data_IF_032201341070
#
_entry.id   IF_032201341070
#
_cell.length_a   1.000
_cell.length_b   1.000
_cell.length_c   1.000
_cell.angle_alpha   90.00
_cell.angle_beta   90.00
_cell.angle_gamma   90.00
#
_symmetry.space_group_name_H-M   'P 1'
#
loop_
_entity.id
_entity.type
_entity.pdbx_description
1 polymer ?
#
# COMPACT_ATOMS: atom_id res chain seq x y z
N UNK A 1 18.18 19.87 4.66
CA UNK A 1 18.07 19.76 5.60
C UNK A 1 19.12 19.20 7.04
N UNK A 2 19.11 18.10 7.09
CA UNK A 2 20.19 17.28 8.42
C UNK A 2 21.54 18.23 8.46
N UNK A 3 21.87 18.13 7.33
CA UNK A 3 23.13 18.80 7.89
C UNK A 3 23.34 20.09 7.78
N UNK A 4 22.29 21.00 7.83
CA UNK A 4 21.79 22.64 8.02
C UNK A 4 21.32 22.24 9.68
N UNK A 5 20.44 21.84 9.75
CA UNK A 5 20.39 21.61 11.19
C UNK A 5 21.41 20.89 11.98
N UNK A 6 22.49 19.97 11.61
CA UNK A 6 23.64 19.78 12.23
C UNK A 6 24.89 21.12 12.26
N UNK A 7 24.65 22.00 11.52
CA UNK A 7 25.44 23.52 11.53
C UNK A 7 24.99 24.39 12.72
N UNK A 8 23.54 24.31 12.54
CA UNK A 8 23.20 25.24 13.45
C UNK A 8 22.65 25.31 15.08
N UNK A 9 22.19 24.24 15.30
CA UNK A 9 22.20 23.66 16.47
C UNK A 9 22.79 23.26 17.53
N UNK A 10 23.09 24.34 18.65
CA UNK A 10 24.09 24.06 19.80
C UNK A 10 24.54 23.21 20.16
N UNK A 11 25.80 22.64 20.04
CA UNK A 11 26.74 21.50 20.46
C UNK A 11 26.77 21.49 22.36
N UNK A 12 26.30 22.69 22.97
CA UNK A 12 25.72 22.53 24.28
C UNK A 12 25.18 21.71 24.92
N UNK A 13 25.53 20.90 25.73
CA UNK A 13 25.11 19.72 26.85
C UNK A 13 23.64 20.40 27.53
N UNK A 14 22.64 19.82 27.80
CA UNK A 14 21.47 19.86 28.73
C UNK A 14 21.25 19.24 29.39
N UNK A 15 21.48 19.22 30.46
CA UNK A 15 21.00 18.13 31.90
C UNK A 15 19.70 18.10 32.56
N UNK A 16 18.38 17.36 31.75
CA UNK A 16 17.27 17.21 32.31
C UNK A 16 16.76 16.35 32.87
N UNK A 17 16.12 16.34 33.50
CA UNK A 17 16.19 14.56 34.77
C UNK A 17 17.35 13.99 35.22
N UNK A 18 18.74 14.22 35.28
CA UNK A 18 19.82 13.66 35.61
C UNK A 18 20.42 13.27 34.11
N UNK A 19 19.96 13.52 33.61
CA UNK A 19 20.61 12.88 31.98
C UNK A 19 20.92 14.22 31.22
N UNK A 20 22.45 14.20 30.87
CA UNK A 20 22.50 14.62 29.77
C UNK A 20 23.08 14.87 28.48
N UNK A 21 21.98 15.45 27.81
CA UNK A 21 21.86 15.77 26.06
C UNK A 21 22.21 16.44 25.95
N UNK A 22 22.98 16.47 24.51
CA UNK A 22 23.77 17.89 23.63
C UNK A 22 22.44 17.23 22.54
N UNK A 23 21.87 18.53 21.81
CA UNK A 23 21.37 18.53 20.94
C UNK A 23 21.74 18.64 19.59
N UNK A 24 23.58 18.88 19.38
CA UNK A 24 24.28 18.16 18.17
C UNK A 24 25.33 17.38 18.87
N UNK A 25 24.96 16.18 19.11
CA UNK A 25 26.04 15.24 19.66
C UNK A 25 27.13 14.63 18.53
N UNK A 26 26.93 15.28 17.24
CA UNK A 26 28.04 14.85 15.94
C UNK A 26 27.86 15.47 14.60
N UNK A 27 28.19 15.10 13.44
CA UNK A 27 28.01 15.35 12.32
C UNK A 27 26.90 14.17 11.61
N UNK A 28 26.10 14.59 10.65
CA UNK A 28 24.94 14.22 10.72
C UNK A 28 25.28 12.94 9.87
N UNK A 29 24.82 11.40 10.82
CA UNK A 29 24.77 10.30 9.70
C UNK A 29 24.39 9.80 9.01
N UNK A 30 24.79 8.74 8.28
CA UNK A 30 23.84 7.91 7.19
C UNK A 30 22.52 6.96 8.52
N UNK A 31 22.77 6.70 9.92
CA UNK A 31 22.10 6.34 10.53
C UNK A 31 20.97 7.11 11.26
N UNK A 32 21.50 8.39 11.03
CA UNK A 32 20.41 9.55 11.88
C UNK A 32 19.51 9.65 10.85
N UNK A 33 19.96 9.75 9.55
CA UNK A 33 18.79 9.95 7.98
C UNK A 33 18.11 8.66 7.89
N UNK A 34 18.57 7.37 8.15
CA UNK A 34 17.73 6.71 8.24
C UNK A 34 16.51 6.55 9.36
N UNK A 35 17.11 7.10 10.41
CA UNK A 35 16.10 7.29 11.79
C UNK A 35 15.20 8.32 11.05
N UNK A 36 15.43 9.37 10.87
CA UNK A 36 14.40 10.29 10.45
C UNK A 36 13.49 9.29 9.72
N UNK A 37 14.02 8.56 8.50
CA UNK A 37 13.54 8.16 7.31
C UNK A 37 12.81 7.03 7.55
N UNK A 38 12.47 6.56 8.63
CA UNK A 38 12.02 5.60 8.90
C UNK A 38 11.12 6.36 10.52
N UNK A 39 10.98 7.24 10.88
CA UNK A 39 10.25 8.21 11.50
C UNK A 39 8.85 8.34 10.38
N UNK A 40 9.46 9.27 9.85
CA UNK A 40 8.42 9.21 8.50
C UNK A 40 7.96 8.42 7.81
N UNK A 41 8.03 7.13 7.48
CA UNK A 41 7.46 6.25 7.03
C UNK A 41 6.50 5.97 7.67
N UNK A 42 6.51 5.33 9.08
CA UNK A 42 5.29 5.19 9.86
C UNK A 42 4.54 5.88 9.75
N UNK A 43 4.49 7.49 9.16
CA UNK A 43 3.64 8.42 9.28
C UNK A 43 2.82 7.93 7.79
N UNK A 44 3.42 8.03 6.71
CA UNK A 44 3.14 7.76 5.23
C UNK A 44 2.27 7.15 5.08
N UNK A 45 1.47 5.85 5.34
CA UNK A 45 0.46 5.17 5.66
C UNK A 45 -0.50 6.11 7.01
N UNK A 46 -1.10 6.77 6.67
CA UNK A 46 -2.42 6.94 7.78
C UNK A 46 -2.52 5.14 8.66
N UNK A 47 -2.76 5.62 9.77
CA UNK A 47 -2.90 4.16 10.56
C UNK A 47 -4.76 3.76 10.46
N UNK A 48 -5.24 3.27 9.64
CA UNK A 48 -6.29 3.02 9.54
C UNK A 48 -7.24 3.24 10.59
N UNK A 49 -6.68 3.16 11.94
CA UNK A 49 -7.80 3.54 13.08
C UNK A 49 -7.33 5.01 13.31
N UNK A 50 -7.27 5.94 12.43
CA UNK A 50 -7.19 7.21 12.55
C UNK A 50 -8.80 7.23 12.20
N UNK A 51 -9.24 7.48 11.28
CA UNK A 51 -10.69 7.48 11.06
C UNK A 51 -11.25 6.87 12.39
N UNK A 52 -10.99 6.16 13.20
CA UNK A 52 -11.86 5.87 14.63
C UNK A 52 -11.31 6.42 15.67
N UNK A 53 -12.07 7.45 16.32
CA UNK A 53 -11.47 8.74 16.38
C UNK A 53 -10.83 8.18 18.26
N UNK A 54 -10.26 7.41 18.68
CA UNK A 54 -9.84 7.16 19.99
C UNK A 54 -8.63 6.81 20.04
N UNK A 55 -7.69 7.64 20.50
CA UNK A 55 -5.65 7.72 20.25
C UNK A 55 -5.24 6.59 21.25
N UNK A 56 -6.02 5.88 22.10
CA UNK A 56 -5.49 4.99 22.81
C UNK A 56 -5.93 3.53 21.55
N UNK A 57 -6.94 3.44 20.64
CA UNK A 57 -7.04 1.78 19.92
C UNK A 57 -5.67 2.03 18.73
N UNK A 58 -5.55 3.78 18.64
CA UNK A 58 -4.33 3.49 17.76
C UNK A 58 -2.95 3.18 18.05
N UNK A 59 -2.75 3.51 19.33
CA UNK A 59 -1.69 3.00 20.02
C UNK A 59 -1.36 1.61 20.51
N UNK A 60 -2.70 0.48 21.22
CA UNK A 60 -2.80 -0.66 21.69
C UNK A 60 -2.64 -1.35 20.27
N UNK A 61 -2.93 -1.13 19.10
CA UNK A 61 -2.83 -1.39 17.66
C UNK A 61 -1.80 -1.43 17.36
N UNK A 62 -0.69 -0.59 17.50
CA UNK A 62 0.90 -0.13 16.83
C UNK A 62 1.55 -1.14 17.92
N UNK A 63 1.77 -1.05 19.21
CA UNK A 63 2.60 -1.55 20.30
C UNK A 63 1.86 -3.03 20.11
N UNK A 64 0.65 -3.40 19.67
CA UNK A 64 0.27 -5.43 19.19
C UNK A 64 1.24 -5.72 17.56
N UNK A 65 1.58 -4.57 16.72
CA UNK A 65 1.81 -4.86 15.93
C UNK A 65 2.93 -4.58 15.73
N UNK A 66 4.36 -4.04 16.90
CA UNK A 66 5.50 -4.05 17.20
C UNK A 66 5.76 -5.36 17.72
N UNK A 67 5.00 -5.78 18.66
CA UNK A 67 5.03 -7.43 19.58
C UNK A 67 4.85 -8.20 18.65
N UNK A 68 4.44 -8.54 17.39
CA UNK A 68 4.66 -9.70 16.77
C UNK A 68 5.29 -9.59 15.68
N UNK A 69 5.89 -8.30 15.31
CA UNK A 69 6.59 -7.63 14.41
C UNK A 69 7.89 -8.35 15.26
N UNK A 70 8.60 -8.14 16.46
CA UNK A 70 9.37 -8.91 17.13
C UNK A 70 9.70 -9.75 17.63
N UNK A 71 8.35 -10.49 17.64
CA UNK A 71 8.40 -12.13 17.73
C UNK A 71 8.77 -13.00 16.73
N UNK A 72 8.33 -11.92 15.18
CA UNK A 72 8.66 -12.82 14.28
C UNK A 72 10.15 -12.31 13.31
N UNK A 73 10.67 -11.45 14.27
CA UNK A 73 12.07 -10.96 13.76
C UNK A 73 13.11 -12.10 13.06
N UNK A 74 13.00 -13.22 14.56
CA UNK A 74 14.10 -14.29 14.02
C UNK A 74 13.76 -14.89 12.62
N UNK A 75 12.22 -15.21 12.09
CA UNK A 75 12.32 -15.74 10.76
C UNK A 75 11.96 -14.67 9.22
N UNK A 76 11.89 -13.55 9.93
CA UNK A 76 11.64 -12.32 8.92
C UNK A 76 12.91 -11.67 8.44
N UNK A 77 13.58 -11.84 9.39
CA UNK A 77 14.98 -10.16 9.36
C UNK A 77 16.23 -10.87 9.41
N UNK A 78 16.47 -12.15 10.34
CA UNK A 78 17.53 -12.67 10.49
C UNK A 78 17.93 -13.42 9.21
N UNK A 79 17.28 -14.47 8.58
CA UNK A 79 17.53 -14.65 7.60
C UNK A 79 17.93 -14.54 6.16
N UNK A 80 19.42 -15.09 5.75
CA UNK A 80 19.74 -14.20 4.66
C UNK A 80 18.69 -14.39 3.38
N UNK A 81 18.21 -15.54 2.97
CA UNK A 81 17.58 -15.61 1.82
C UNK A 81 16.15 -15.02 1.88
N UNK A 82 15.94 -14.57 3.24
CA UNK A 82 14.67 -13.37 3.21
C UNK A 82 14.82 -11.68 2.85
N UNK A 83 14.48 -11.74 1.38
CA UNK A 83 15.21 -10.37 1.24
C UNK A 83 13.66 -9.45 0.74
N UNK A 84 13.85 -8.24 1.11
CA UNK A 84 12.83 -7.24 1.23
C UNK A 84 13.22 -6.46 0.13
N UNK A 85 12.36 -6.09 -1.20
CA UNK A 85 12.90 -5.86 -1.86
C UNK A 85 12.75 -4.35 -2.23
N UNK A 86 11.44 -3.66 -1.46
CA UNK A 86 11.05 -2.62 -1.28
C UNK A 86 12.22 -1.67 0.04
N UNK A 87 12.46 -2.29 0.89
CA UNK A 87 13.34 -1.84 1.69
C UNK A 87 15.21 -1.52 1.27
N UNK A 88 15.36 -2.59 0.43
CA UNK A 88 16.52 -2.66 0.02
C UNK A 88 16.52 -1.24 -1.17
N UNK A 89 15.32 -0.88 -1.89
CA UNK A 89 15.95 0.31 -2.74
C UNK A 89 16.05 1.54 -1.90
N UNK A 90 14.89 1.40 -0.99
CA UNK A 90 14.93 3.03 0.56
C UNK A 90 16.36 2.85 0.83
N UNK A 91 17.19 1.45 1.17
CA UNK A 91 18.48 1.20 2.12
C UNK A 91 19.57 1.79 0.86
N UNK A 92 19.99 1.66 -0.80
CA UNK A 92 20.13 2.23 -1.71
C UNK A 92 20.11 3.31 -1.62
N UNK A 93 19.20 4.18 -1.85
CA UNK A 93 19.04 5.33 -1.67
C UNK A 93 19.68 6.26 -0.84
N UNK A 94 19.73 5.61 0.88
CA UNK A 94 20.11 6.22 1.77
C UNK A 94 21.98 5.94 1.58
N UNK A 95 22.63 5.21 1.16
CA UNK A 95 23.83 4.76 0.87
C UNK A 95 24.45 6.01 -0.33
N UNK A 96 23.78 5.52 -1.51
CA UNK A 96 23.94 6.95 -2.29
C UNK A 96 23.97 7.78 -2.04
N UNK A 97 22.95 8.71 -1.22
CA UNK A 97 23.08 10.44 -0.99
C UNK A 97 24.24 10.61 0.64
N UNK A 98 24.29 9.44 0.66
CA UNK A 98 25.90 9.64 2.24
C UNK A 98 27.44 8.86 1.64
N UNK A 99 27.02 8.36 0.47
CA UNK A 99 28.44 7.98 -0.04
C UNK A 99 29.77 9.12 -0.77
N UNK A 100 30.14 9.86 -0.08
CA UNK A 100 31.43 10.85 -0.53
C UNK A 100 32.70 10.11 -1.26
N UNK A 101 32.50 10.16 -2.48
CA UNK A 101 33.16 9.74 -3.54
C UNK A 101 34.80 9.33 -3.10
N UNK A 102 34.77 8.78 -2.73
CA UNK A 102 36.43 7.98 -2.77
C UNK A 102 36.18 6.84 -3.68
N UNK A 103 37.57 6.94 -4.29
CA UNK A 103 37.42 6.43 -5.68
C UNK A 103 36.69 6.99 -6.84
N UNK A 104 38.05 8.12 -7.62
CA UNK A 104 38.85 7.64 -8.35
C UNK A 104 39.46 6.51 -8.51
N UNK A 105 38.66 6.09 -9.22
CA UNK A 105 39.69 4.70 -10.27
C UNK A 105 39.11 5.01 -12.01
N UNK A 106 39.92 5.26 -12.24
CA UNK A 106 40.23 5.62 -13.75
C UNK A 106 39.22 4.86 -14.79
N UNK A 107 37.79 4.51 -14.87
CA UNK A 107 37.17 3.28 -15.69
C UNK A 107 36.24 3.99 -15.44
N UNK A 108 35.31 4.82 -14.92
CA UNK A 108 33.89 5.79 -15.38
C UNK A 108 34.30 7.18 -16.62
N UNK A 109 34.62 6.85 -17.35
CA UNK A 109 34.58 7.55 -18.76
C UNK A 109 33.23 8.19 -19.16
N UNK A 110 32.04 8.50 -18.88
CA UNK A 110 31.15 9.38 -19.53
C UNK A 110 29.91 8.94 -18.79
N UNK A 111 29.32 8.20 -17.32
CA UNK A 111 28.22 8.46 -16.82
C UNK A 111 28.62 9.39 -15.68
N UNK A 112 26.89 10.05 -15.47
CA UNK A 112 27.07 11.34 -14.85
C UNK A 112 27.09 11.19 -13.21
N UNK A 113 27.35 11.50 -12.15
CA UNK A 113 27.77 11.16 -11.25
C UNK A 113 26.29 11.30 -10.23
N UNK A 114 26.32 10.25 -9.71
CA UNK A 114 24.57 9.25 -9.18
C UNK A 114 24.11 10.40 -8.81
N UNK A 115 24.15 11.52 -7.69
CA UNK A 115 23.70 12.71 -7.26
C UNK A 115 22.72 13.44 -8.26
N UNK A 116 23.71 13.80 -9.31
CA UNK A 116 23.34 14.77 -10.23
C UNK A 116 22.10 14.21 -10.72
N UNK A 117 22.12 12.64 -11.10
CA UNK A 117 21.45 12.30 -11.82
C UNK A 117 20.28 12.19 -10.99
N UNK A 118 20.28 11.65 -9.40
CA UNK A 118 18.87 11.97 -8.36
C UNK A 118 18.13 13.27 -8.29
N UNK A 119 19.35 14.35 -8.55
CA UNK A 119 18.53 15.68 -8.73
C UNK A 119 17.72 16.13 -9.57
N UNK A 120 18.09 15.49 -10.53
CA UNK A 120 17.57 15.69 -11.96
C UNK A 120 16.55 15.31 -12.04
N UNK A 121 16.06 13.92 -11.68
CA UNK A 121 14.77 12.98 -12.13
C UNK A 121 13.82 13.54 -10.75
N UNK A 122 14.48 14.21 -9.33
CA UNK A 122 13.77 14.66 -8.96
C UNK A 122 12.98 15.66 -9.47
N UNK A 123 13.98 16.79 -9.48
CA UNK A 123 13.34 17.70 -10.25
C UNK A 123 12.89 17.74 -11.58
N UNK A 124 13.04 16.79 -12.40
CA UNK A 124 11.72 16.65 -13.36
C UNK A 124 10.38 16.34 -12.79
N UNK A 125 10.73 14.95 -11.78
CA UNK A 125 9.01 14.48 -11.11
C UNK A 125 8.21 15.74 -10.38
N UNK A 126 8.89 16.26 -9.47
CA UNK A 126 8.45 17.30 -9.32
C UNK A 126 7.72 18.40 -10.47
N UNK A 127 8.19 18.61 -11.47
CA UNK A 127 7.43 19.39 -12.49
C UNK A 127 6.32 18.46 -12.77
N UNK A 128 6.58 17.35 -13.18
CA UNK A 128 6.03 16.52 -13.87
C UNK A 128 4.35 16.22 -12.69
N UNK A 129 4.38 16.42 -11.39
CA UNK A 129 3.63 15.82 -10.89
C UNK A 129 2.62 17.02 -10.93
N UNK A 130 2.78 18.38 -11.48
CA UNK A 130 2.19 19.68 -11.74
C UNK A 130 0.81 19.44 -13.02
N UNK A 131 1.64 18.62 -14.09
CA UNK A 131 0.92 18.06 -14.90
C UNK A 131 -0.56 17.39 -15.03
N UNK A 132 -0.39 16.35 -14.30
CA UNK A 132 -1.85 15.72 -14.40
C UNK A 132 -2.68 15.69 -12.45
N UNK A 133 -1.62 16.57 -11.96
CA UNK A 133 -2.24 17.06 -10.49
C UNK A 133 -3.19 18.41 -10.90
N UNK A 134 -2.68 19.46 -11.74
CA UNK A 134 -2.97 20.73 -11.46
C UNK A 134 -3.36 21.13 -13.11
N UNK A 135 -2.51 20.92 -14.35
CA UNK A 135 -2.39 21.28 -15.82
C UNK A 135 -3.53 21.03 -16.00
N UNK A 136 -3.22 19.59 -16.26
CA UNK A 136 -4.38 18.66 -16.97
C UNK A 136 -4.86 17.66 -16.38
N UNK A 137 -5.75 17.41 -15.43
CA UNK A 137 -6.12 16.60 -14.76
C UNK A 137 -6.64 15.11 -15.18
N UNK A 138 -7.07 15.53 -16.81
CA UNK A 138 -7.43 14.43 -17.87
C UNK A 138 -6.68 13.16 -18.30
N UNK A 139 -4.70 14.05 -18.39
CA UNK A 139 -4.18 12.87 -18.15
C UNK A 139 -3.96 11.93 -17.11
N UNK A 140 -4.29 12.63 -15.50
CA UNK A 140 -3.98 11.68 -14.75
C UNK A 140 -4.85 10.05 -14.82
N UNK A 141 -6.04 10.14 -15.23
CA UNK A 141 -6.85 8.47 -15.88
C UNK A 141 -7.97 9.02 -17.19
N UNK A 142 -6.99 8.21 -18.39
CA UNK A 142 -7.51 8.84 -19.74
C UNK A 142 -8.07 6.75 -19.90
N UNK A 143 -9.65 7.30 -20.16
CA UNK A 143 -9.98 6.27 -20.46
C UNK A 143 -10.75 5.78 -21.79
N UNK A 144 -9.60 6.12 -22.25
CA UNK A 144 -9.74 6.40 -24.17
C UNK A 144 -11.15 5.61 -24.69
N UNK A 145 -10.84 4.48 -24.24
CA UNK A 145 -11.97 3.40 -25.11
C UNK A 145 -12.98 3.95 -24.76
N UNK A 146 -13.38 4.26 -23.39
CA UNK A 146 -15.01 5.41 -23.36
C UNK A 146 -15.43 6.65 -24.17
N UNK A 147 -14.06 6.46 -24.74
CA UNK A 147 -14.74 7.99 -26.22
C UNK A 147 -15.46 7.04 -27.34
N UNK A 148 -14.98 6.05 -27.50
CA UNK A 148 -15.91 5.27 -28.84
C UNK A 148 -17.49 5.09 -29.00
N UNK A 149 -17.78 5.26 -27.51
CA UNK A 149 -19.47 5.29 -27.69
C UNK A 149 -19.62 5.78 -26.34
N UNK A 150 -20.30 6.63 -25.74
CA UNK A 150 -20.32 7.19 -24.65
C UNK A 150 -21.55 7.35 -23.32
N UNK A 151 -22.26 6.99 -24.18
CA UNK A 151 -23.84 6.60 -23.23
C UNK A 151 -23.64 4.83 -23.38
N UNK A 152 -23.01 3.86 -23.86
CA UNK A 152 -23.29 3.09 -23.40
C UNK A 152 -22.40 2.60 -22.10
N UNK A 153 -23.70 1.77 -20.97
CA UNK A 153 -23.39 1.59 -19.80
C UNK A 153 -22.46 0.60 -19.79
N UNK A 154 -22.49 -0.40 -20.82
CA UNK A 154 -21.84 -1.95 -20.91
C UNK A 154 -20.10 -1.27 -21.04
N UNK A 155 -20.04 -0.65 -21.85
CA UNK A 155 -18.73 0.32 -22.08
C UNK A 155 -17.92 0.84 -20.84
N UNK A 156 -19.14 2.21 -20.57
CA UNK A 156 -18.11 2.55 -19.31
C UNK A 156 -18.16 1.94 -18.13
N UNK A 157 -18.42 0.68 -17.49
CA UNK A 157 -18.33 -0.50 -16.50
C UNK A 157 -17.43 -0.95 -17.14
N UNK A 158 -17.29 -1.79 -18.07
CA UNK A 158 -15.62 -2.32 -18.58
C UNK A 158 -14.69 -1.50 -18.22
N UNK A 159 -14.47 -0.46 -18.85
CA UNK A 159 -13.60 0.33 -19.49
C UNK A 159 -13.29 2.03 -18.95
N UNK A 160 -14.46 2.10 -17.79
CA UNK A 160 -14.25 3.56 -17.00
C UNK A 160 -13.30 3.22 -15.91
N UNK A 161 -13.04 4.35 -15.49
CA UNK A 161 -12.09 4.37 -14.17
C UNK A 161 -12.85 4.00 -12.86
N UNK A 162 -13.93 4.43 -12.98
CA UNK A 162 -15.05 3.69 -11.68
C UNK A 162 -15.12 2.25 -12.26
N UNK A 163 -14.83 1.55 -13.22
CA UNK A 163 -15.48 0.23 -13.88
C UNK A 163 -14.11 -0.79 -13.32
N UNK A 164 -14.51 -1.86 -14.21
CA UNK A 164 -13.27 -2.46 -14.58
C UNK A 164 -11.90 -2.16 -14.98
N UNK A 165 -11.75 -0.71 -15.65
CA UNK A 165 -10.34 0.09 -15.78
C UNK A 165 -9.96 -1.10 -17.02
N UNK A 166 -10.65 -1.45 -17.72
CA UNK A 166 -10.08 -2.26 -19.23
C UNK A 166 -9.42 -1.51 -20.09
N UNK A 167 -7.91 -0.89 -19.96
CA UNK A 167 -7.75 -0.61 -21.04
C UNK A 167 -7.50 1.44 -20.95
N UNK A 168 -7.90 1.40 -19.59
CA UNK A 168 -7.93 2.78 -19.00
C UNK A 168 -5.77 3.21 -18.60
N UNK A 169 -5.34 4.11 -19.15
CA UNK A 169 -4.41 4.66 -19.15
C UNK A 169 -3.84 6.09 -18.11
N UNK A 170 -3.73 5.24 -17.20
CA UNK A 170 -2.79 6.67 -15.98
C UNK A 170 -1.03 7.14 -16.81
N UNK A 171 -1.15 8.46 -16.65
CA UNK A 171 -0.17 8.83 -16.84
C UNK A 171 0.86 9.68 -15.16
N UNK A 172 -0.21 9.36 -13.97
CA UNK A 172 -0.20 9.69 -12.79
C UNK A 172 0.89 8.91 -12.14
N UNK A 173 1.60 9.06 -11.73
CA UNK A 173 2.89 8.50 -11.09
C UNK A 173 2.46 7.47 -9.86
N UNK A 174 1.29 8.36 -9.08
CA UNK A 174 1.16 8.02 -7.89
C UNK A 174 -0.06 7.21 -7.84
N UNK A 175 -1.15 7.03 -9.06
CA UNK A 175 -1.83 6.10 -9.51
C UNK A 175 -1.03 5.02 -9.86
N UNK A 176 -0.19 5.07 -10.60
CA UNK A 176 0.82 3.84 -11.31
C UNK A 176 1.48 3.00 -10.24
N UNK A 177 1.84 3.72 -9.32
CA UNK A 177 2.82 3.16 -8.03
C UNK A 177 2.30 2.74 -7.10
N UNK A 178 1.01 2.97 -6.62
CA UNK A 178 0.22 2.85 -5.03
C UNK A 178 0.07 1.29 -4.76
N UNK A 179 0.02 0.20 -6.13
CA UNK A 179 -0.24 -1.25 -5.51
C UNK A 179 0.84 -2.18 -6.18
N UNK A 180 0.95 -1.81 -7.36
CA UNK A 180 2.35 -2.44 -8.15
C UNK A 180 3.14 -1.94 -8.13
N UNK A 181 4.22 -1.60 -7.35
CA UNK A 181 5.06 -0.89 -7.27
C UNK A 181 6.34 -1.54 -8.59
N UNK A 182 6.29 -0.48 -9.58
CA UNK A 182 6.60 -1.18 -10.84
C UNK A 182 8.46 -1.32 -10.93
N UNK A 183 8.98 -0.70 -10.23
CA UNK A 183 10.40 -0.71 -10.50
C UNK A 183 11.16 -1.80 -9.00
N UNK A 184 10.38 -1.73 -8.14
CA UNK A 184 11.13 -2.43 -6.90
C UNK A 184 10.42 -3.92 -7.40
N UNK A 185 9.12 -4.25 -7.46
CA UNK A 185 8.95 -5.98 -7.26
C UNK A 185 9.30 -6.11 -8.39
N UNK A 186 9.54 -7.38 -8.10
CA UNK A 186 10.53 -8.62 -8.92
C UNK A 186 9.66 -9.27 -10.19
N UNK A 187 10.07 -9.31 -11.40
CA UNK A 187 8.67 -9.50 -12.52
C UNK A 187 8.22 -10.42 -11.89
N UNK A 188 8.16 -11.76 -11.70
CA UNK A 188 7.91 -12.69 -11.30
C UNK A 188 6.56 -12.83 -10.76
N UNK A 189 6.77 -11.88 -9.71
CA UNK A 189 5.86 -11.27 -8.34
C UNK A 189 4.63 -10.32 -8.95
N UNK A 190 5.34 -9.57 -10.08
CA UNK A 190 4.05 -8.60 -10.65
C UNK A 190 3.05 -9.55 -12.16
N UNK A 191 3.88 -10.53 -12.09
CA UNK A 191 2.83 -11.53 -12.87
C UNK A 191 2.07 -12.27 -12.09
N UNK A 192 2.43 -13.14 -10.94
CA UNK A 192 1.39 -13.16 -10.45
C UNK A 192 0.17 -12.81 -9.87
N UNK A 193 0.30 -11.60 -9.41
CA UNK A 193 -0.71 -10.30 -9.17
C UNK A 193 -1.66 -10.01 -10.10
N UNK A 194 -0.48 -10.00 -11.27
CA UNK A 194 -1.88 -9.78 -12.11
C UNK A 194 -2.73 -10.97 -12.64
N UNK A 195 -2.32 -12.31 -12.71
CA UNK A 195 -3.05 -12.89 -13.17
C UNK A 195 -3.76 -13.28 -12.32
N UNK A 196 -4.03 -13.29 -10.83
CA UNK A 196 -4.71 -12.67 -9.40
C UNK A 196 -6.03 -12.02 -9.88
N UNK A 197 -5.02 -10.82 -10.44
CA UNK A 197 -5.96 -9.50 -10.71
C UNK A 197 -7.23 -9.87 -11.62
N UNK A 198 -6.34 -10.38 -12.73
CA UNK A 198 -7.67 -10.70 -14.33
C UNK A 198 -8.69 -12.10 -13.79
N UNK A 199 -7.84 -12.87 -13.04
CA UNK A 199 -9.01 -13.64 -12.62
C UNK A 199 -10.22 -13.26 -11.98
N UNK A 200 -9.76 -13.09 -10.89
CA UNK A 200 -11.06 -12.35 -10.05
C UNK A 200 -11.64 -11.18 -10.68
N UNK A 201 -11.22 -9.93 -11.08
CA UNK A 201 -11.38 -8.84 -11.56
C UNK A 201 -12.27 -8.93 -13.32
N UNK A 202 -11.23 -9.28 -13.91
CA UNK A 202 -11.94 -9.92 -15.35
C UNK A 202 -12.58 -10.81 -15.67
N UNK A 203 -12.60 -11.99 -15.06
CA UNK A 203 -13.20 -13.22 -15.14
C UNK A 203 -14.37 -13.78 -13.93
N UNK A 204 -14.01 -13.42 -13.02
CA UNK A 204 -15.02 -13.84 -11.56
C UNK A 204 -16.25 -12.73 -11.61
N UNK A 205 -15.93 -11.39 -11.62
CA UNK A 205 -16.48 -9.90 -11.09
C UNK A 205 -17.37 -9.88 -12.13
N UNK A 206 -17.52 -10.26 -13.47
CA UNK A 206 -18.23 -10.35 -15.23
C UNK A 206 -19.36 -11.33 -15.00
N UNK A 207 -18.55 -12.42 -14.53
CA UNK A 207 -19.09 -13.39 -14.85
C UNK A 207 -20.37 -13.68 -13.71
N UNK A 208 -20.10 -13.13 -12.56
CA UNK A 208 -20.70 -12.87 -11.07
C UNK A 208 -22.31 -11.94 -11.59
N UNK A 209 -21.75 -10.93 -11.82
CA UNK A 209 -22.86 -9.50 -12.31
C UNK A 209 -23.53 -9.76 -13.54
N UNK A 210 -23.30 -10.50 -14.60
CA UNK A 210 -24.14 -10.91 -15.29
C UNK A 210 -24.75 -12.11 -15.35
N UNK A 211 -24.43 -13.37 -14.77
CA UNK A 211 -25.27 -13.64 -13.84
C UNK A 211 -26.36 -13.56 -13.06
N UNK A 212 -26.39 -12.55 -12.56
CA UNK A 212 -26.97 -11.99 -11.25
C UNK A 212 -27.24 -12.75 -10.22
N UNK A 213 -25.63 -13.71 -9.96
CA UNK A 213 -25.51 -14.04 -8.52
C UNK A 213 -25.54 -12.74 -7.57
N UNK A 214 -26.36 -13.34 -6.41
CA UNK A 214 -26.78 -12.66 -5.12
C UNK A 214 -26.84 -11.06 -5.53
N UNK A 215 -27.98 -11.37 -6.60
CA UNK A 215 -28.60 -9.80 -6.93
C UNK A 215 -27.79 -8.85 -7.43
N UNK A 216 -26.31 -9.31 -7.66
CA UNK A 216 -25.12 -8.10 -8.14
C UNK A 216 -25.82 -7.20 -9.08
N UNK A 217 -26.85 -7.37 -9.79
CA UNK A 217 -27.35 -6.24 -11.03
C UNK A 217 -28.14 -4.91 -10.30
N UNK A 218 -28.90 -4.88 -8.80
CA UNK A 218 -29.15 -3.88 -8.36
C UNK A 218 -28.01 -3.22 -7.73
N UNK A 219 -26.92 -3.18 -8.16
CA UNK A 219 -25.55 -2.97 -7.37
C UNK A 219 -24.35 -2.28 -8.48
N UNK A 220 -23.80 -1.28 -8.43
CA UNK A 220 -23.12 -1.03 -9.30
C UNK A 220 -21.85 -2.01 -9.20
N UNK A 221 -20.96 -2.66 -10.41
CA UNK A 221 -20.06 -3.40 -10.63
C UNK A 221 -18.99 -3.25 -9.43
N UNK A 222 -18.45 -2.13 -9.10
CA UNK A 222 -17.60 -2.21 -8.15
C UNK A 222 -18.01 -0.93 -7.35
N UNK A 223 -18.34 -0.70 -6.08
CA UNK A 223 -18.52 0.35 -5.26
C UNK A 223 -17.70 0.69 -3.99
N UNK A 224 -17.39 1.66 -3.31
CA UNK A 224 -16.93 1.35 -1.83
C UNK A 224 -17.70 2.14 -1.04
N UNK A 225 -19.21 2.43 -1.30
CA UNK A 225 -20.46 2.64 -0.29
C UNK A 225 -21.16 1.58 -0.26
N UNK A 226 -21.76 1.58 0.90
CA UNK A 226 -22.97 0.34 0.81
C UNK A 226 -24.14 1.10 0.89
N UNK A 227 -25.30 -0.34 -0.10
CA UNK A 227 -26.75 -0.02 -0.51
C UNK A 227 -27.52 -1.04 0.90
N UNK A 228 -28.97 -0.30 0.31
CA UNK A 228 -29.82 -1.16 0.85
C UNK A 228 -30.56 -2.52 -0.04
N UNK A 229 -31.43 -3.34 0.03
CA UNK A 229 -32.15 -4.28 -0.69
C UNK A 229 -32.44 -3.76 -2.23
N UNK A 230 -33.31 -2.32 -1.80
CA UNK A 230 -33.65 -1.73 -3.19
C UNK A 230 -32.94 -1.17 -4.30
N UNK A 231 -31.61 -0.92 -3.19
CA UNK A 231 -30.55 -0.42 -4.57
C UNK A 231 -30.67 1.16 -4.00
N UNK A 232 -31.12 1.68 -2.76
CA UNK A 232 -31.25 2.77 -2.73
C UNK A 232 -29.37 3.30 -1.62
N UNK A 233 -29.08 4.48 -1.32
CA UNK A 233 -27.81 4.65 -0.66
C UNK A 233 -28.14 4.30 0.65
N UNK A 234 -27.11 3.30 1.43
CA UNK A 234 -27.23 3.43 2.85
C UNK A 234 -27.39 4.35 3.58
N UNK A 235 -28.04 5.01 4.69
CA UNK A 235 -28.43 6.12 5.59
C UNK A 235 -26.84 6.10 6.98
N UNK A 236 -25.77 6.57 7.16
CA UNK A 236 -24.78 6.18 7.51
C UNK A 236 -24.77 6.65 8.80
N UNK A 237 -25.77 7.39 9.14
CA UNK A 237 -26.24 8.50 10.18
C UNK A 237 -27.24 7.70 11.59
N UNK A 238 -27.20 6.20 11.09
CA UNK A 238 -28.64 5.32 12.11
C UNK A 238 -28.07 4.22 12.35
N UNK A 239 -26.65 3.84 12.07
CA UNK A 239 -26.76 2.36 12.43
C UNK A 239 -25.17 2.41 13.26
N UNK A 240 -24.69 2.69 14.07
CA UNK A 240 -23.82 2.80 15.28
C UNK A 240 -24.42 3.32 16.65
N UNK A 241 -24.99 2.21 17.12
CA UNK A 241 -25.75 1.75 18.36
C UNK A 241 -24.34 0.93 18.97
N UNK A 242 -24.23 1.39 20.10
CA UNK A 242 -22.93 1.24 21.03
C UNK A 242 -21.17 0.36 20.89
N UNK A 243 -20.85 1.74 20.31
CA UNK A 243 -19.13 2.06 20.61
C UNK A 243 -18.68 0.42 20.64
N UNK A 244 -18.66 -0.87 20.52
CA UNK A 244 -18.09 -1.88 21.07
C UNK A 244 -16.97 -2.42 19.75
N UNK A 245 -15.78 -2.88 20.08
CA UNK A 245 -15.03 -2.92 19.39
C UNK A 245 -14.98 -4.37 19.27
N UNK A 246 -14.57 -4.55 17.37
CA UNK A 246 -14.56 -5.69 16.68
C UNK A 246 -13.25 -6.14 16.59
N UNK A 247 -13.30 -7.66 17.05
CA UNK A 247 -12.06 -8.69 17.44
C UNK A 247 -11.41 -8.85 16.32
N UNK A 248 -11.90 -9.04 14.83
CA UNK A 248 -11.65 -9.53 14.34
C UNK A 248 -11.02 -8.27 13.31
N UNK A 249 -11.50 -6.83 13.22
CA UNK A 249 -10.74 -5.67 12.54
C UNK A 249 -9.49 -5.67 13.15
N UNK A 250 -9.67 -6.13 14.36
CA UNK A 250 -8.91 -5.68 15.65
C UNK A 250 -7.05 -5.93 15.34
N UNK A 251 -7.25 -7.72 14.71
CA UNK A 251 -6.14 -8.28 14.32
C UNK A 251 -5.97 -7.98 12.88
N UNK A 252 -6.95 -7.55 12.09
CA UNK A 252 -6.22 -7.10 10.57
C UNK A 252 -5.28 -5.87 11.19
N UNK A 253 -5.58 -4.68 11.39
CA UNK A 253 -4.83 -3.78 11.76
C UNK A 253 -3.69 -4.02 12.44
N UNK A 254 -3.37 -4.87 13.64
CA UNK A 254 -2.18 -5.31 13.97
C UNK A 254 -1.25 -6.07 13.15
N UNK A 255 -1.83 -6.76 12.09
CA UNK A 255 -1.24 -7.60 10.78
C UNK A 255 -0.47 -6.49 10.12
N UNK A 256 -1.42 -5.88 8.94
CA UNK A 256 -0.70 -4.30 8.84
C UNK A 256 0.05 -3.49 9.09
N UNK A 257 0.48 -3.17 10.65
CA UNK A 257 1.32 -2.35 11.84
C UNK A 257 2.39 -3.58 11.39
N UNK A 258 1.90 -4.51 12.29
CA UNK A 258 3.22 -5.55 12.14
C UNK A 258 4.12 -5.55 11.22
N UNK A 259 3.64 -5.83 9.92
CA UNK A 259 4.07 -5.81 8.29
C UNK A 259 4.89 -4.60 8.35
N UNK A 260 4.65 -3.24 8.72
CA UNK A 260 4.99 -2.21 8.11
C UNK A 260 6.83 -2.17 9.11
N UNK A 261 5.94 -2.25 10.32
CA UNK A 261 7.58 -2.39 11.23
C UNK A 261 8.74 -3.49 11.35
N UNK A 262 7.95 -4.45 10.34
CA UNK A 262 9.13 -5.40 9.95
C UNK A 262 9.92 -5.19 8.99
N UNK A 263 9.11 -4.37 7.97
CA UNK A 263 10.07 -3.99 6.82
C UNK A 263 11.20 -3.00 7.49
N UNK A 264 10.75 -2.29 8.35
CA UNK A 264 11.50 -1.05 8.89
C UNK A 264 12.57 -1.71 9.90
N UNK A 265 12.51 -2.74 10.23
CA UNK A 265 13.22 -3.36 11.35
C UNK A 265 14.17 -4.33 10.18
N UNK A 266 14.40 -4.67 9.38
CA UNK A 266 14.81 -5.32 8.08
C UNK A 266 15.63 -4.09 7.23
N UNK A 267 15.02 -2.65 7.21
CA UNK A 267 16.08 -1.71 7.16
C UNK A 267 17.43 -1.47 7.93
N UNK A 268 16.75 -1.51 9.16
CA UNK A 268 17.63 -0.94 10.29
C UNK A 268 18.69 -2.12 10.41
N UNK A 269 18.56 -3.41 10.08
CA UNK A 269 19.40 -4.68 10.06
C UNK A 269 19.99 -4.39 8.63
N UNK A 270 19.43 -3.67 7.43
CA UNK A 270 20.48 -3.50 6.93
C UNK A 270 21.96 -2.62 6.80
N UNK A 271 21.08 -1.45 7.29
CA UNK A 271 22.10 -0.08 7.70
C UNK A 271 22.64 -0.25 9.18
N UNK A 272 22.67 -1.65 10.02
CA UNK A 272 23.67 -1.97 11.01
C UNK A 272 23.09 -0.92 12.19
N UNK A 273 21.68 -0.78 12.64
CA UNK A 273 20.90 0.08 13.38
C UNK A 273 20.58 -0.99 14.48
N UNK A 274 20.85 -0.37 15.74
CA UNK A 274 20.22 -1.64 16.84
C UNK A 274 18.82 -1.35 16.89
N UNK A 275 18.15 -2.48 17.05
CA UNK A 275 17.06 -2.35 17.20
C UNK A 275 15.92 -2.10 17.88
N UNK A 276 16.43 -1.57 19.72
CA UNK A 276 16.15 -0.91 20.62
C UNK A 276 15.80 0.79 20.14
N UNK A 277 16.87 1.27 19.27
CA UNK A 277 17.01 2.44 18.87
C UNK A 277 15.61 3.07 17.73
N UNK A 278 15.60 1.63 16.87
CA UNK A 278 14.51 1.55 15.54
C UNK A 278 12.92 1.58 16.29
N UNK A 279 13.17 0.63 17.42
CA UNK A 279 11.88 0.60 18.04
C UNK A 279 11.19 1.81 18.53
N UNK A 280 12.09 2.56 19.47
CA UNK A 280 12.06 4.20 20.03
C UNK A 280 11.91 5.15 19.40
N UNK A 281 12.34 5.21 17.79
CA UNK A 281 12.20 6.12 16.89
C UNK A 281 10.29 5.99 16.58
N UNK A 282 10.18 4.61 16.06
CA UNK A 282 8.53 4.38 16.04
C UNK A 282 7.55 4.75 16.93
N UNK A 283 8.04 4.33 17.90
CA UNK A 283 7.20 4.23 18.80
C UNK A 283 6.89 6.26 19.18
N UNK A 284 7.97 6.85 19.50
CA UNK A 284 7.60 8.28 19.44
C UNK A 284 7.21 8.90 18.35
N UNK A 285 7.61 8.34 17.41
CA UNK A 285 6.87 9.22 15.98
C UNK A 285 5.40 8.37 15.59
N UNK A 286 5.05 7.77 16.11
CA UNK A 286 3.66 6.81 16.39
C UNK A 286 2.69 8.01 17.05
N UNK A 287 3.24 8.32 18.19
CA UNK A 287 2.20 9.01 19.33
C UNK A 287 2.02 10.84 18.79
N UNK A 288 3.11 10.93 18.18
CA UNK A 288 3.22 12.32 17.99
C UNK A 288 2.33 12.70 16.41
N UNK A 289 2.54 11.59 15.87
CA UNK A 289 1.33 11.54 14.40
C UNK A 289 0.03 10.93 14.75
N UNK A 290 0.08 10.77 15.32
CA UNK A 290 -1.67 10.14 16.39
C UNK A 290 -2.14 11.12 16.71
N UNK A 291 -1.14 12.75 17.29
CA UNK A 291 -1.81 13.94 17.40
C UNK A 291 -2.29 15.07 16.69
N UNK A 292 -1.05 14.67 15.61
CA UNK A 292 -0.90 15.86 14.23
C UNK A 292 -2.00 14.83 13.46
N UNK A 293 -2.22 14.19 12.96
CA UNK A 293 -3.58 13.15 12.42
C UNK A 293 -4.97 14.04 12.87
N UNK A 294 -5.35 13.64 14.03
CA UNK A 294 -6.42 13.83 15.05
C UNK A 294 -6.52 15.53 14.55
N UNK A 295 -5.34 16.04 14.64
CA UNK A 295 -5.94 17.83 14.64
C UNK A 295 -5.90 18.25 13.61
N UNK A 296 -5.48 17.44 12.81
CA UNK A 296 -5.55 17.84 10.85
C UNK A 296 -6.93 17.73 10.77
N UNK A 297 -7.54 16.06 10.63
CA UNK A 297 -8.94 15.52 10.32
C UNK A 297 -10.03 16.17 11.09
N UNK A 298 -9.42 16.82 12.59
CA UNK A 298 -11.04 17.40 12.95
C UNK A 298 -10.79 18.94 12.40
N UNK A 299 -9.69 20.06 12.28
CA UNK A 299 -9.92 21.13 11.17
C UNK A 299 -10.18 20.74 10.23
N UNK A 300 -9.79 19.99 9.24
CA UNK A 300 -10.84 19.75 8.20
C UNK A 300 -11.97 19.46 8.17
N UNK A 301 -12.28 19.03 8.72
CA UNK A 301 -13.77 18.25 8.89
C UNK A 301 -14.54 19.80 9.32
N UNK A 302 -14.10 20.36 10.05
CA UNK A 302 -14.90 21.62 10.66
C UNK A 302 -15.03 22.38 10.05
N UNK A 303 -13.46 22.81 9.05
CA UNK A 303 -13.19 23.94 7.50
C UNK A 303 -14.10 23.61 6.69
N UNK A 304 -14.19 22.75 6.34
CA UNK A 304 -14.80 22.53 4.78
C UNK A 304 -16.29 21.65 5.09
N UNK A 305 -17.13 22.55 4.75
CA UNK A 305 -18.85 21.58 4.89
C UNK A 305 -18.48 20.91 3.18
N UNK A 306 -19.67 19.68 3.71
CA UNK A 306 -19.89 18.59 2.48
C UNK A 306 -18.85 17.30 1.87
N UNK A 307 -17.33 17.55 2.81
CA UNK A 307 -15.94 16.75 2.71
C UNK A 307 -16.95 15.56 2.67
N UNK A 308 -16.39 14.48 1.53
CA UNK A 308 -16.82 12.96 1.61
C UNK A 308 -18.23 12.52 0.87
N UNK A 309 -18.72 13.71 0.47
CA UNK A 309 -19.76 14.23 -0.63
C UNK A 309 -19.57 13.98 -2.31
N UNK A 310 -20.37 13.31 -3.19
CA UNK A 310 -20.12 13.39 -4.59
C UNK A 310 -20.00 15.20 -4.73
N UNK A 311 -20.51 16.23 -3.95
CA UNK A 311 -20.50 17.38 -4.03
C UNK A 311 -19.31 18.18 -3.53
N UNK A 312 -18.21 17.34 -3.36
CA UNK A 312 -16.95 17.67 -2.22
C UNK A 312 -15.61 17.51 -2.98
N UNK A 313 -16.12 16.60 -4.48
CA UNK A 313 -14.93 17.03 -5.09
C UNK A 313 -13.29 17.59 -5.40
N UNK A 314 -12.51 17.69 -5.01
CA UNK A 314 -11.69 15.92 -5.15
C UNK A 314 -11.47 15.75 -3.89
N UNK A 315 -12.35 16.14 -2.85
CA UNK A 315 -11.98 15.36 -1.54
C UNK A 315 -13.26 14.15 -1.38
N UNK A 316 -12.54 12.82 -1.43
CA UNK A 316 -13.68 12.01 -1.67
C UNK A 316 -12.95 10.70 -0.82
N UNK A 317 -13.66 11.05 -0.11
CA UNK A 317 -13.58 9.51 1.46
C UNK A 317 -13.55 7.80 0.80
N UNK A 318 -13.09 7.56 0.41
CA UNK A 318 -13.45 6.12 -0.63
C UNK A 318 -12.64 5.15 -0.03
N UNK A 319 -11.34 5.58 0.95
CA UNK A 319 -11.08 4.65 1.75
C UNK A 319 -11.97 4.63 3.24
N UNK A 320 -12.39 5.72 3.63
CA UNK A 320 -13.31 5.85 4.87
C UNK A 320 -14.16 5.22 4.60
N UNK A 321 -14.96 5.03 3.44
CA UNK A 321 -16.31 4.84 2.92
C UNK A 321 -16.23 3.17 3.33
N UNK A 322 -14.81 2.33 2.42
CA UNK A 322 -14.48 0.98 2.79
C UNK A 322 -14.53 0.67 4.20
N UNK A 323 -13.74 1.42 4.80
CA UNK A 323 -13.59 1.33 6.52
C UNK A 323 -14.77 1.14 7.30
N UNK A 324 -15.80 2.21 7.32
CA UNK A 324 -17.20 1.86 7.34
C UNK A 324 -18.16 0.85 7.17
N UNK A 325 -17.86 0.61 5.74
CA UNK A 325 -18.67 -0.60 5.11
C UNK A 325 -18.08 -2.20 5.97
N UNK A 326 -16.80 -2.09 6.04
CA UNK A 326 -16.26 -3.18 7.11
C UNK A 326 -16.84 -3.43 8.00
N UNK A 327 -16.76 -2.18 9.07
CA UNK A 327 -17.06 -1.93 10.21
C UNK A 327 -18.58 -2.74 10.53
N UNK A 328 -19.84 -2.06 9.80
CA UNK A 328 -20.68 -2.70 9.54
C UNK A 328 -20.65 -4.20 9.30
N UNK A 329 -20.27 -4.67 8.48
CA UNK A 329 -20.30 -6.26 8.07
C UNK A 329 -19.68 -7.05 9.14
N UNK A 330 -18.13 -6.85 9.72
CA UNK A 330 -17.83 -7.39 10.60
C UNK A 330 -18.50 -7.17 11.85
N UNK A 331 -18.95 -6.16 12.51
CA UNK A 331 -19.14 -5.49 13.45
C UNK A 331 -20.54 -5.58 14.00
N UNK A 332 -21.58 -4.77 13.17
CA UNK A 332 -22.90 -4.86 13.55
C UNK A 332 -24.01 -5.83 13.03
N UNK A 333 -23.44 -6.51 11.69
CA UNK A 333 -24.24 -7.50 11.16
C UNK A 333 -23.41 -8.78 11.89
N UNK A 334 -22.44 -8.59 12.01
CA UNK A 334 -21.39 -9.88 12.95
C UNK A 334 -21.47 -10.65 11.52
N UNK A 335 -19.78 -11.66 11.81
CA UNK A 335 -19.68 -12.64 10.78
C UNK A 335 -20.52 -14.27 11.05
N UNK A 336 -21.16 -14.00 11.91
CA UNK A 336 -22.18 -15.15 11.75
C UNK A 336 -23.36 -14.96 11.15
N UNK A 337 -23.88 -13.85 11.13
CA UNK A 337 -25.19 -13.47 10.03
C UNK A 337 -24.74 -13.38 8.30
N UNK A 338 -23.43 -13.14 8.65
CA UNK A 338 -22.52 -12.96 6.93
C UNK A 338 -22.59 -14.38 6.69
N UNK A 339 -21.86 -15.42 7.37
CA UNK A 339 -21.13 -16.55 6.69
C UNK A 339 -21.40 -17.84 7.41
N UNK A 340 -22.59 -17.91 8.32
CA UNK A 340 -22.46 -19.34 9.53
C UNK A 340 -23.14 -20.67 8.98
N UNK A 341 -24.17 -20.24 7.59
CA UNK A 341 -24.15 -21.74 6.66
C UNK A 341 -25.03 -22.00 5.45
N UNK A 342 -24.98 -22.51 4.36
CA UNK A 342 -24.81 -22.90 3.45
C UNK A 342 -26.47 -22.00 2.85
N UNK A 343 -27.23 -22.36 3.62
CA UNK A 343 -28.61 -21.95 3.43
C UNK A 343 -29.14 -20.79 3.86
N UNK A 344 -28.83 -20.13 5.20
CA UNK A 344 -29.20 -18.51 5.91
C UNK A 344 -28.29 -17.49 5.69
N UNK A 345 -26.91 -18.06 5.14
CA UNK A 345 -26.34 -16.74 5.23
C UNK A 345 -26.16 -16.41 3.61
N UNK A 346 -25.90 -14.96 2.93
CA UNK A 346 -26.03 -14.57 1.78
C UNK A 346 -24.75 -15.50 1.36
N UNK A 347 -23.31 -15.42 2.01
CA UNK A 347 -22.32 -15.23 1.81
C UNK A 347 -21.51 -16.43 2.38
N UNK A 348 -22.37 -18.17 2.92
CA UNK A 348 -22.19 -18.34 3.36
C UNK A 348 -21.18 -19.56 2.67
N UNK A 349 -21.28 -19.33 0.88
CA UNK A 349 -20.48 -20.46 0.37
C UNK A 349 -18.89 -19.54 0.26
N UNK A 350 -18.52 -18.90 0.21
CA UNK A 350 -17.67 -17.78 0.08
C UNK A 350 -16.20 -18.65 1.24
N UNK A 351 -17.27 -18.65 2.15
CA UNK A 351 -15.95 -19.15 3.58
C UNK A 351 -15.57 -20.33 3.00
N UNK A 352 -15.54 -21.69 1.96
CA UNK A 352 -15.31 -22.35 1.50
C UNK A 352 -14.10 -22.07 0.97
N UNK A 353 -13.87 -20.70 0.17
CA UNK A 353 -12.51 -20.55 -0.38
C UNK A 353 -11.59 -20.91 0.57
N UNK A 354 -11.70 -21.12 1.53
CA UNK A 354 -10.13 -21.38 2.67
C UNK A 354 -9.92 -22.52 2.55
N UNK A 355 -10.22 -23.52 2.03
CA UNK A 355 -10.31 -24.73 1.74
C UNK A 355 -9.43 -25.00 0.25
N UNK A 356 -9.89 -24.18 -0.34
CA UNK A 356 -9.55 -23.95 -2.11
C UNK A 356 -8.16 -23.31 -1.85
N UNK A 357 -7.83 -22.49 -1.37
CA UNK A 357 -6.77 -21.51 -0.88
C UNK A 357 -5.84 -22.91 -0.50
N UNK A 358 -5.99 -23.55 0.52
CA UNK A 358 -5.42 -24.78 1.51
C UNK A 358 -5.06 -25.62 0.27
N UNK A 359 -5.17 -26.32 -0.53
CA UNK A 359 -5.84 -27.36 -1.60
C UNK A 359 -4.95 -27.03 -2.49
N UNK A 360 -5.34 -25.95 -3.06
CA UNK A 360 -4.76 -25.54 -4.69
C UNK A 360 -3.15 -25.50 -4.47
N UNK A 361 -1.94 -24.96 -3.74
CA UNK A 361 -0.75 -25.29 -3.45
C UNK A 361 -0.47 -26.64 -3.70
N UNK A 362 -1.26 -27.65 -3.48
CA UNK A 362 -0.63 -29.01 -3.48
C UNK A 362 -0.30 -29.80 -4.50
N UNK A 363 -1.36 -29.87 -5.54
CA UNK A 363 -1.46 -30.50 -6.96
C UNK A 363 -0.24 -29.14 -7.34
N UNK A 364 -0.01 -28.11 -7.24
CA UNK A 364 1.17 -27.37 -8.06
C UNK A 364 2.27 -27.85 -7.38
N UNK A 365 2.92 -28.05 -6.02
CA UNK A 365 3.93 -28.94 -5.48
C UNK A 365 4.10 -29.76 -5.88
N UNK A 366 3.51 -30.75 -6.54
CA UNK A 366 2.87 -32.25 -6.46
C UNK A 366 3.83 -31.85 -8.41
N UNK A 367 3.18 -31.13 -9.15
CA UNK A 367 3.27 -31.37 -10.62
C UNK A 367 4.68 -30.34 -10.28
N UNK A 368 4.95 -29.66 -9.58
CA UNK A 368 7.07 -28.84 -9.70
C UNK A 368 7.69 -29.78 -9.52
N UNK A 369 7.33 -31.70 -8.61
CA UNK A 369 8.47 -32.58 -8.01
C UNK A 369 7.65 -33.13 -9.09
N UNK A 370 7.37 -33.33 -10.10
CA UNK A 370 7.23 -34.68 -11.10
C UNK A 370 7.64 -33.68 -12.58
N UNK A 371 7.46 -32.42 -12.51
CA UNK A 371 8.26 -32.16 -13.89
C UNK A 371 9.25 -30.85 -13.55
N UNK A 372 10.64 -31.18 -12.99
CA UNK A 372 11.36 -30.50 -12.28
C UNK A 372 12.13 -29.57 -13.77
N UNK A 373 11.86 -29.72 -15.30
CA UNK A 373 12.77 -28.84 -16.09
C UNK A 373 11.52 -27.69 -16.02
N UNK A 374 10.44 -27.54 -15.87
CA UNK A 374 9.44 -26.83 -15.99
C UNK A 374 9.51 -25.73 -14.85
N UNK A 375 10.55 -24.77 -15.30
CA UNK A 375 10.72 -23.61 -14.01
C UNK A 375 9.53 -22.50 -13.91
N UNK A 376 8.35 -22.55 -14.49
CA UNK A 376 7.28 -21.64 -13.95
C UNK A 376 6.85 -22.17 -12.85
N UNK A 377 6.63 -23.57 -12.73
CA UNK A 377 5.70 -24.26 -11.22
C UNK A 377 6.04 -23.43 -10.47
N UNK A 378 7.57 -23.33 -10.47
CA UNK A 378 8.17 -22.65 -8.99
C UNK A 378 8.28 -21.39 -8.68
N UNK A 379 7.74 -20.75 -9.97
CA UNK A 379 7.39 -19.52 -9.45
C UNK A 379 5.90 -18.98 -9.46
N UNK A 380 5.53 -20.43 -9.59
CA UNK A 380 3.88 -20.02 -8.82
C UNK A 380 3.71 -19.75 -7.69
N UNK A 381 3.25 -18.72 -7.44
CA UNK A 381 2.48 -18.57 -5.51
C UNK A 381 1.11 -18.09 -5.46
N UNK A 382 0.43 -19.28 -5.32
CA UNK A 382 -1.04 -19.04 -4.95
C UNK A 382 -0.88 -18.05 -4.18
N UNK A 383 -0.81 -17.92 -2.79
CA UNK A 383 -1.34 -16.68 -1.69
C UNK A 383 -1.03 -15.47 -2.19
N UNK A 384 0.05 -15.30 -3.28
CA UNK A 384 0.33 -14.24 -3.67
C UNK A 384 -1.10 -13.60 -4.96
N UNK A 385 -1.25 -15.07 -5.45
CA UNK A 385 -2.16 -14.80 -6.24
C UNK A 385 -4.04 -14.72 -6.00
N UNK A 386 -3.97 -15.39 -5.17
CA UNK A 386 -5.35 -15.70 -4.28
C UNK A 386 -5.45 -13.68 -3.41
N UNK A 387 -4.34 -12.95 -2.99
CA UNK A 387 -4.30 -11.98 -2.51
C UNK A 387 -4.56 -11.03 -3.11
N UNK A 388 -4.21 -11.08 -4.55
CA UNK A 388 -3.65 -9.85 -5.73
C UNK A 388 -5.03 -8.96 -5.06
N UNK A 389 -6.13 -8.90 -5.01
CA UNK A 389 -7.45 -8.67 -5.49
C UNK A 389 -7.65 -7.73 -3.72
N UNK A 390 -7.14 -7.92 -2.45
CA UNK A 390 -7.62 -7.97 -1.08
C UNK A 390 -7.66 -6.63 -1.03
N UNK A 391 -7.08 -5.77 -1.61
CA UNK A 391 -7.55 -4.21 -1.90
C UNK A 391 -8.54 -3.14 -2.47
N UNK A 392 -8.73 -4.37 -3.05
CA UNK A 392 -10.26 -3.55 -4.23
C UNK A 392 -11.86 -3.62 -3.12
N UNK A 393 -12.19 -3.09 -3.31
CA UNK A 393 -12.36 -1.57 -2.88
C UNK A 393 -11.20 -1.20 -1.36
N UNK A 394 -10.40 -0.33 -1.41
CA UNK A 394 -10.80 1.13 -1.79
C UNK A 394 -10.23 1.68 -3.92
N UNK A 395 -8.75 0.28 -3.74
CA UNK A 395 -8.25 0.24 -4.75
C UNK A 395 -9.22 0.28 -5.89
N UNK A 396 -8.79 1.61 -7.19
CA UNK A 396 -9.18 1.16 -8.41
C UNK A 396 -8.97 -0.21 -8.97
N UNK A 397 -9.42 -0.67 -10.35
CA UNK A 397 -8.88 -1.50 -11.00
C UNK A 397 -7.66 -0.97 -11.98
N UNK A 398 -7.94 -0.04 -12.43
CA UNK A 398 -6.69 0.70 -13.60
C UNK A 398 -5.24 1.02 -12.82
N UNK A 399 -5.26 0.89 -11.53
CA UNK A 399 -4.18 1.24 -10.57
C UNK A 399 -3.59 0.00 -11.16
N UNK A 400 -3.91 -0.99 -10.90
CA UNK A 400 -2.96 -2.30 -11.19
C UNK A 400 -2.72 -2.54 -12.62
N UNK A 401 -3.75 -2.99 -13.44
CA UNK A 401 -3.31 -2.76 -14.62
C UNK A 401 -2.13 -1.97 -15.43
N UNK A 402 -2.18 -0.37 -15.02
CA UNK A 402 -1.05 0.45 -14.83
C UNK A 402 0.10 0.51 -14.69
N UNK A 403 0.55 -0.29 -13.27
CA UNK A 403 1.49 -0.78 -12.43
C UNK A 403 2.34 -2.00 -13.31
N UNK A 404 1.36 -3.02 -13.66
CA UNK A 404 1.77 -3.80 -14.37
C UNK A 404 2.44 -3.63 -15.57
N UNK A 405 1.48 -2.62 -16.61
CA UNK A 405 2.29 -2.08 -17.70
C UNK A 405 3.43 -1.40 -17.65
N UNK A 406 3.87 -0.95 -16.65
CA UNK A 406 4.88 0.14 -16.35
C UNK A 406 5.97 -1.05 -15.91
N UNK A 407 5.84 -1.93 -15.30
CA UNK A 407 6.32 -3.14 -14.66
C UNK A 407 7.45 -3.89 -16.02
N UNK A 408 6.00 -4.36 -16.99
CA UNK A 408 6.75 -5.16 -18.15
C UNK A 408 7.70 -4.10 -18.76
N UNK A 409 7.43 -3.17 -19.24
CA UNK A 409 8.49 -2.07 -19.97
C UNK A 409 10.13 -2.20 -19.32
N UNK A 410 9.80 -1.84 -17.64
CA UNK A 410 10.98 -1.45 -16.86
C UNK A 410 11.72 -3.08 -16.99
N UNK A 411 11.11 -4.26 -15.87
CA UNK A 411 11.16 -5.03 -15.80
C UNK A 411 11.50 -6.36 -16.69
N UNK A 412 10.61 -6.05 -17.49
CA UNK A 412 10.91 -7.31 -18.55
C UNK A 412 11.78 -6.97 -20.02
N UNK A 413 10.80 -6.13 -20.86
CA UNK A 413 11.47 -5.59 -22.18
C UNK A 413 12.91 -4.68 -21.71
N UNK A 414 13.10 -3.48 -21.30
CA UNK A 414 14.53 -2.80 -20.66
C UNK A 414 15.39 -3.90 -20.04
N UNK A 415 15.09 -4.54 -19.12
CA UNK A 415 16.11 -5.36 -18.95
C UNK A 415 16.61 -6.03 -19.51
N UNK A 416 16.24 -6.76 -20.79
CA UNK A 416 16.67 -8.03 -21.27
C UNK A 416 17.07 -7.68 -22.79
N UNK A 417 16.72 -5.95 -23.28
CA UNK A 417 16.50 -5.94 -24.30
C UNK A 417 18.34 -4.13 -24.33
N UNK A 418 18.33 -3.73 -22.55
CA UNK A 418 18.97 -2.86 -22.81
C UNK A 418 19.58 -2.71 -21.37
N UNK A 419 20.08 -3.69 -20.94
CA UNK A 419 20.77 -4.50 -19.21
C UNK A 419 21.70 -3.37 -19.26
N UNK A 420 22.66 -2.13 -19.87
CA UNK A 420 23.60 -1.73 -19.50
C UNK A 420 22.61 -0.17 -18.93
N UNK A 421 21.53 0.05 -19.54
CA UNK A 421 20.63 1.40 -19.19
C UNK A 421 20.07 1.04 -17.89
N UNK A 422 19.60 -0.64 -17.70
CA UNK A 422 18.87 -0.68 -16.53
C UNK A 422 19.48 -0.55 -15.31
N UNK A 423 20.80 -1.65 -15.59
CA UNK A 423 21.57 -1.32 -14.55
C UNK A 423 22.07 0.20 -14.00
#
# INVERSE_FOLDING_TARGET
MGHFLAKILPTQTFTVFGQSFSLNPGPFSIKEHILIGTMTAVNTNSAYAVDIVVLLLVFTTQVTGFALAGALRKFLIRPAHMIWPSTLVTASLFRSLHHSSIVDSGEDMGRMPRMRYFLLVTLGMFFFYWLPGLIFPTLGVLSWICWIKPDNIVLSQLTGSNGLGIGTISLDWAAVSQYVSPLVSPWFAQVNIIIGFVLVVYAMSPWAYYTNLWDAKTYPILTADLYTENGDLYNKSEVLTDNVLDRAKYIAYVNTQALAFTADLKLGHYMKIPPRTMFMAQVVSTILCGAINLATATWLIETRPNICTKQGYPFTCRSTNTFYSASIIWGAIGPARVFESLDRGLYGPVSWGFLVGALLPIPFWLASKRWPHMKWLHLAHWPVLLAATSNIPPALPYMYTNGFMIGFIFMWFLKRCRYNWWA
#
